data_IF_200372294952
#
_entry.id   IF_200372294952
#
_cell.length_a   1.000
_cell.length_b   1.000
_cell.length_c   1.000
_cell.angle_alpha   90.00
_cell.angle_beta   90.00
_cell.angle_gamma   90.00
#
_symmetry.space_group_name_H-M   'P 1'
#
loop_
_entity.id
_entity.type
_entity.pdbx_description
1 polymer ?
#
# COMPACT_ATOMS: atom_id res chain seq x y z
N UNK A 1 -1.08 -26.70 -2.65
CA UNK A 1 0.37 -25.93 -2.71
C UNK A 1 -0.32 -24.70 -1.86
N UNK A 2 0.20 -23.75 -0.94
CA UNK A 2 -0.43 -22.76 0.25
C UNK A 2 -0.57 -21.64 -1.20
N UNK A 3 -1.93 -21.35 -0.82
CA UNK A 3 -2.86 -20.13 -1.45
C UNK A 3 -2.17 -18.95 -0.84
N UNK A 4 -1.31 -18.10 -1.81
CA UNK A 4 -0.59 -16.73 -1.16
C UNK A 4 -1.21 -15.66 -1.35
N UNK A 5 -2.54 -15.65 -0.11
CA UNK A 5 -3.36 -14.78 0.09
C UNK A 5 -2.74 -13.70 1.02
N UNK A 6 -2.09 -12.58 0.52
CA UNK A 6 -1.93 -11.54 1.16
C UNK A 6 -1.93 -10.22 -0.30
N UNK A 7 -3.40 -9.36 0.08
CA UNK A 7 -2.81 -7.95 -0.33
C UNK A 7 -1.60 -7.53 -1.17
N UNK A 8 -0.37 -7.51 -0.07
CA UNK A 8 0.57 -7.37 -1.10
C UNK A 8 1.15 -8.39 -1.99
N UNK A 9 1.40 -9.61 -2.13
CA UNK A 9 1.56 -10.63 -2.96
C UNK A 9 0.17 -10.44 -4.23
N UNK A 10 -1.27 -10.33 -4.45
CA UNK A 10 -1.97 -10.15 -4.78
C UNK A 10 -1.64 -8.71 -6.06
N UNK A 11 -1.57 -7.52 -5.07
CA UNK A 11 -1.32 -6.28 -5.95
C UNK A 11 -0.48 -5.71 -6.52
N UNK A 12 0.59 -6.16 -5.36
CA UNK A 12 2.50 -5.79 -5.69
C UNK A 12 3.08 -7.35 -5.71
N UNK A 13 2.76 -7.81 -6.59
CA UNK A 13 3.88 -8.96 -6.40
C UNK A 13 5.49 -8.94 -6.42
N UNK A 14 5.74 -7.77 -7.36
CA UNK A 14 7.14 -7.47 -7.69
C UNK A 14 8.14 -6.89 -6.55
N UNK A 15 6.94 -6.15 -5.33
CA UNK A 15 7.11 -5.37 -4.21
C UNK A 15 6.57 -5.46 -2.99
N UNK A 16 6.61 -7.11 -3.01
CA UNK A 16 5.40 -7.44 -2.32
C UNK A 16 5.85 -7.42 -0.71
N UNK A 17 7.53 -7.72 -0.94
CA UNK A 17 8.08 -7.79 0.57
C UNK A 17 8.75 -6.48 1.34
N UNK A 18 8.72 -5.57 -0.10
CA UNK A 18 9.52 -4.42 0.30
C UNK A 18 7.93 -3.28 1.26
N UNK A 19 6.85 -4.16 0.06
CA UNK A 19 5.61 -3.14 1.14
C UNK A 19 5.38 -3.93 2.34
N UNK A 20 5.35 -4.89 2.75
CA UNK A 20 5.31 -5.58 3.76
C UNK A 20 5.71 -4.88 4.85
N UNK A 21 7.30 -5.13 4.68
CA UNK A 21 8.38 -4.36 5.65
C UNK A 21 7.77 -3.14 5.63
N UNK A 22 7.51 -2.10 4.99
CA UNK A 22 7.31 -0.60 5.30
C UNK A 22 5.63 -0.93 5.77
N UNK A 23 4.64 -1.58 5.69
CA UNK A 23 3.86 -1.81 6.52
C UNK A 23 4.34 -2.19 7.82
N UNK A 24 4.78 -2.89 8.14
CA UNK A 24 5.09 -3.47 9.57
C UNK A 24 5.79 -2.08 10.30
N UNK A 25 6.54 -1.26 9.59
CA UNK A 25 7.13 -0.28 9.96
C UNK A 25 6.19 0.75 10.77
N UNK A 26 4.89 1.29 9.29
CA UNK A 26 4.16 2.10 9.70
C UNK A 26 3.23 1.66 10.89
N UNK A 27 2.84 0.54 11.08
CA UNK A 27 1.83 -0.24 12.17
C UNK A 27 2.83 0.31 13.21
N UNK A 28 3.55 -0.49 13.44
CA UNK A 28 4.67 -0.05 14.84
C UNK A 28 4.70 1.18 15.29
N UNK A 29 4.73 2.86 14.28
CA UNK A 29 4.54 3.83 14.20
C UNK A 29 3.02 4.07 14.80
N UNK A 30 1.85 3.74 13.76
CA UNK A 30 0.94 4.06 14.45
C UNK A 30 0.09 3.30 14.57
N UNK A 31 0.39 2.22 15.98
CA UNK A 31 -0.43 1.19 15.89
C UNK A 31 -1.59 0.35 15.46
N UNK A 32 -1.54 0.33 13.82
CA UNK A 32 -2.28 -0.36 13.18
C UNK A 32 -2.47 -1.83 13.69
N UNK A 33 -4.14 -2.67 12.97
CA UNK A 33 -3.43 -4.03 13.50
C UNK A 33 -2.44 -4.54 13.10
N UNK A 34 -2.42 -6.07 13.72
CA UNK A 34 -1.49 -6.92 13.12
C UNK A 34 -1.71 -7.68 12.34
N UNK A 35 -0.71 -7.46 11.21
CA UNK A 35 -0.88 -8.72 10.03
C UNK A 35 0.42 -9.44 10.23
N UNK A 36 0.17 -10.97 9.96
CA UNK A 36 1.41 -11.83 9.36
C UNK A 36 1.36 -12.20 8.36
N UNK A 37 2.72 -11.95 8.02
CA UNK A 37 3.22 -12.72 6.71
C UNK A 37 2.59 -13.62 6.31
N UNK A 38 1.45 -13.88 5.43
CA UNK A 38 0.42 -14.79 4.80
C UNK A 38 -0.98 -15.16 5.68
N UNK A 39 -1.31 -14.39 6.68
CA UNK A 39 -1.88 -14.85 7.50
C UNK A 39 -3.08 -13.52 8.56
N UNK A 40 -4.33 -13.79 7.36
CA UNK A 40 -4.92 -12.10 8.16
C UNK A 40 -6.63 -13.17 8.63
N UNK A 41 -6.28 -12.99 10.40
CA UNK A 41 -7.21 -13.56 11.42
C UNK A 41 -8.38 -12.55 11.06
N UNK A 42 -8.21 -11.33 10.98
CA UNK A 42 -8.92 -10.11 11.22
C UNK A 42 -9.42 -9.22 9.99
N UNK A 43 -10.56 -9.22 9.93
CA UNK A 43 -10.78 -7.95 8.75
C UNK A 43 -10.75 -6.92 8.97
N UNK A 44 -10.32 -6.18 10.01
CA UNK A 44 -9.20 -4.84 9.82
C UNK A 44 -8.00 -4.89 9.78
N UNK A 45 -7.63 -6.05 10.16
CA UNK A 45 -6.21 -5.83 9.66
C UNK A 45 -6.18 -5.90 7.81
N UNK A 46 -6.24 -7.07 7.70
CA UNK A 46 -7.01 -6.92 5.88
C UNK A 46 -7.30 -5.38 5.64
N UNK A 47 -8.53 -4.72 5.71
CA UNK A 47 -8.67 -3.51 5.26
C UNK A 47 -7.21 -2.94 5.82
N UNK A 48 -6.74 -2.82 6.50
CA UNK A 48 -5.36 -1.91 6.76
C UNK A 48 -4.34 -2.37 5.85
N UNK A 49 -4.25 -3.53 5.84
CA UNK A 49 -3.04 -4.28 4.64
C UNK A 49 -3.91 -3.80 3.23
N UNK A 50 -4.79 -3.31 3.08
CA UNK A 50 -5.23 -3.44 1.56
C UNK A 50 -4.97 -1.64 1.38
N UNK A 51 -5.59 -1.27 2.48
CA UNK A 51 -5.55 0.25 1.61
C UNK A 51 -4.06 0.86 1.75
N UNK A 52 -3.53 0.14 2.85
CA UNK A 52 -2.09 0.80 2.89
C UNK A 52 -0.79 0.52 1.37
N UNK A 53 -1.36 -1.06 0.77
CA UNK A 53 -0.86 -1.71 -0.22
C UNK A 53 -1.70 -0.95 -1.64
N UNK A 54 -2.98 -0.42 -1.89
CA UNK A 54 -2.98 0.45 -2.92
C UNK A 54 -2.74 1.89 -2.53
N UNK A 55 -2.27 2.34 -1.65
CA UNK A 55 -1.55 3.63 -1.34
C UNK A 55 -0.06 3.35 -2.08
N UNK A 56 0.56 2.57 -1.71
CA UNK A 56 2.02 2.10 -2.24
C UNK A 56 2.30 1.81 -3.70
N UNK A 57 0.26 1.22 -4.31
CA UNK A 57 0.81 0.80 -5.81
C UNK A 57 0.39 2.43 -6.24
N UNK A 58 -0.27 3.31 -6.12
CA UNK A 58 -0.34 4.58 -6.61
C UNK A 58 1.05 5.60 -6.27
N UNK A 59 1.75 5.00 -5.48
CA UNK A 59 3.05 5.34 -5.71
C UNK A 59 4.27 5.11 -7.09
N UNK A 60 4.07 3.54 -7.05
CA UNK A 60 4.65 2.59 -7.83
C UNK A 60 4.32 3.26 -9.28
N UNK A 61 2.75 3.59 -9.59
CA UNK A 61 2.12 3.95 -10.83
C UNK A 61 2.71 5.36 -11.27
N UNK A 62 2.93 6.44 -10.33
CA UNK A 62 3.13 7.71 -10.29
C UNK A 62 4.73 7.94 -10.95
N UNK A 63 5.64 7.00 -10.25
CA UNK A 63 6.88 6.70 -9.90
C UNK A 63 7.32 6.71 -11.14
N UNK A 64 6.55 4.85 -12.04
CA UNK A 64 7.41 4.48 -12.88
C UNK A 64 6.61 4.34 -13.96
N UNK A 65 5.45 4.88 -13.99
CA UNK A 65 4.92 4.85 -15.50
C UNK A 65 4.16 3.31 -15.20
N UNK A 66 4.59 2.21 -14.73
CA UNK A 66 3.83 0.65 -15.02
C UNK A 66 2.77 0.66 -14.50
N UNK A 67 1.71 0.35 -15.19
CA UNK A 67 0.85 0.34 -15.07
C UNK A 67 0.09 -0.80 -13.66
N UNK A 68 0.96 -1.58 -13.29
CA UNK A 68 1.29 -2.84 -12.73
C UNK A 68 -0.18 -3.62 -12.95
N UNK A 69 -0.17 -4.39 -11.96
CA UNK A 69 -1.85 -5.21 -11.48
C UNK A 69 -3.21 -4.03 -11.47
N UNK A 70 -3.20 -2.65 -11.84
CA UNK A 70 -4.30 -2.30 -11.58
C UNK A 70 -5.51 -2.82 -11.27
N UNK A 71 -5.62 -2.65 -9.72
CA UNK A 71 -7.16 -3.23 -9.59
C UNK A 71 -8.69 -2.38 -9.88
N UNK A 72 -8.91 -2.64 -11.50
CA UNK A 72 -10.33 -1.74 -11.77
C UNK A 72 -10.90 -2.38 -11.36
N UNK A 73 -11.29 -3.46 -11.04
CA UNK A 73 -12.77 -3.71 -10.14
C UNK A 73 -12.43 -4.35 -8.69
N UNK A 74 -13.21 -3.58 -7.95
CA UNK A 74 -13.46 -4.48 -6.54
C UNK A 74 -14.28 -5.51 -6.53
N UNK A 75 -15.05 -6.14 -7.25
CA UNK A 75 -15.53 -7.68 -7.07
C UNK A 75 -14.29 -8.05 -7.62
N UNK A 76 -13.03 -8.41 -8.27
CA UNK A 76 -12.10 -9.40 -8.31
C UNK A 76 -11.63 -9.32 -6.42
N UNK A 77 -11.05 -8.09 -6.35
CA UNK A 77 -10.54 -8.21 -5.04
C UNK A 77 -11.47 -8.67 -4.12
N UNK A 78 -12.26 -8.41 -4.15
CA UNK A 78 -13.42 -8.60 -2.66
C UNK A 78 -13.19 -10.13 -2.56
N UNK A 79 -13.52 -10.62 -3.85
CA UNK A 79 -13.65 -12.29 -3.78
C UNK A 79 -11.84 -12.64 -3.51
N UNK A 80 -11.10 -11.95 -4.15
CA UNK A 80 -9.49 -12.94 -4.11
C UNK A 80 -9.15 -12.72 -2.28
N UNK A 81 -9.35 -11.89 -1.71
CA UNK A 81 -9.10 -11.40 -0.69
C UNK A 81 -9.96 -11.89 0.61
N UNK A 82 -11.37 -12.20 0.11
CA UNK A 82 -12.28 -12.95 1.17
C UNK A 82 -13.00 -11.76 2.18
N UNK A 83 -12.83 -10.60 1.71
CA UNK A 83 -13.64 -9.88 2.79
C UNK A 83 -14.95 -10.13 2.59
N UNK A 84 -15.39 -9.91 4.40
CA UNK A 84 -17.08 -10.28 4.95
C UNK A 84 -17.92 -9.28 4.43
N UNK A 85 -17.25 -7.79 4.46
CA UNK A 85 -17.56 -6.24 4.23
C UNK A 85 -18.23 -6.62 2.86
N UNK A 86 -19.11 -5.97 2.52
CA UNK A 86 -20.39 -6.27 1.55
C UNK A 86 -19.68 -5.37 0.46
N UNK A 87 -19.88 -6.09 -0.81
CA UNK A 87 -18.68 -5.11 -2.20
C UNK A 87 -19.28 -3.88 -1.89
N UNK A 88 -20.44 -3.63 -1.96
CA UNK A 88 -20.70 -2.58 -2.38
C UNK A 88 -20.59 -1.32 -0.97
N UNK A 89 -20.25 -1.82 0.20
CA UNK A 89 -19.32 -0.82 1.33
C UNK A 89 -17.79 -1.09 1.23
N UNK A 90 -17.37 -1.88 0.33
CA UNK A 90 -15.75 -2.17 0.54
C UNK A 90 -15.29 -0.76 0.12
N UNK A 91 -15.45 -0.37 -0.73
CA UNK A 91 -14.42 0.84 -1.38
C UNK A 91 -14.68 2.13 -0.48
N UNK A 92 -15.52 2.39 0.02
CA UNK A 92 -15.94 3.48 0.96
C UNK A 92 -14.74 2.87 2.54
N UNK A 93 -15.07 1.89 2.81
CA UNK A 93 -14.58 1.32 3.66
C UNK A 93 -12.99 1.22 3.89
N UNK A 94 -12.50 1.29 2.78
CA UNK A 94 -11.08 1.17 2.30
C UNK A 94 -10.45 2.49 2.29
N UNK A 95 -11.52 3.37 1.42
CA UNK A 95 -11.19 5.30 1.47
C UNK A 95 -11.09 5.61 3.23
N UNK A 96 -12.11 4.94 3.85
CA UNK A 96 -12.03 5.80 5.14
C UNK A 96 -10.57 4.93 5.86
N UNK A 97 -10.55 3.94 5.75
CA UNK A 97 -9.33 3.55 6.15
C UNK A 97 -7.65 4.15 5.88
N UNK A 98 -7.43 4.39 4.80
CA UNK A 98 -6.56 4.96 3.50
C UNK A 98 -6.52 6.68 4.41
N UNK A 99 -7.51 7.42 4.60
CA UNK A 99 -7.53 8.70 5.18
C UNK A 99 -7.61 8.44 6.52
N UNK A 100 -7.89 7.79 7.09
CA UNK A 100 -7.15 7.41 8.97
C UNK A 100 -5.51 7.09 8.60
N UNK A 101 -4.96 6.55 7.46
CA UNK A 101 -3.44 6.54 7.76
C UNK A 101 -2.47 7.31 7.18
N UNK A 102 -3.26 8.31 6.35
CA UNK A 102 -2.73 9.77 5.70
C UNK A 102 -2.64 10.61 6.97
N UNK A 103 -3.75 10.82 7.56
CA UNK A 103 -4.26 11.40 8.85
C UNK A 103 -3.00 10.61 9.82
N UNK A 104 -2.48 9.88 10.33
CA UNK A 104 -1.59 9.34 11.15
C UNK A 104 -0.21 10.02 10.59
N UNK A 105 0.09 9.33 9.32
CA UNK A 105 1.62 9.31 8.54
C UNK A 105 1.82 11.02 9.19
N UNK A 106 0.60 12.00 8.77
CA UNK A 106 1.06 13.20 8.77
C UNK A 106 1.43 13.76 10.20
N UNK A 107 0.68 13.16 11.37
CA UNK A 107 1.36 13.66 12.93
C UNK A 107 2.42 13.43 12.84
N UNK A 108 3.18 12.37 12.38
CA UNK A 108 4.06 11.67 12.42
C UNK A 108 5.30 12.17 11.80
N UNK A 109 5.11 12.02 10.76
CA UNK A 109 5.90 12.75 9.22
C UNK A 109 5.52 13.99 9.11
N UNK A 110 6.41 15.05 9.79
CA UNK A 110 5.70 16.36 9.41
C UNK A 110 5.95 17.08 8.41
N UNK A 111 7.02 16.88 7.54
CA UNK A 111 7.64 17.43 6.58
C UNK A 111 6.71 16.46 5.34
N UNK A 112 6.56 17.26 4.07
CA UNK A 112 6.90 16.49 2.80
C UNK A 112 7.90 15.35 2.55
N UNK A 113 9.15 15.83 2.88
CA UNK A 113 10.22 15.45 2.56
C UNK A 113 9.92 14.03 3.29
N UNK A 114 9.82 14.01 4.64
CA UNK A 114 9.70 12.59 5.39
C UNK A 114 9.01 11.74 4.77
N UNK A 115 7.53 11.88 4.52
CA UNK A 115 6.68 11.17 3.96
C UNK A 115 7.22 10.54 2.81
N UNK A 116 7.84 11.33 1.42
CA UNK A 116 8.38 11.11 0.50
C UNK A 116 9.20 10.13 0.40
N UNK A 117 10.48 10.18 1.58
CA UNK A 117 11.31 9.50 1.95
C UNK A 117 11.21 8.31 2.75
N UNK A 118 10.19 8.13 3.45
CA UNK A 118 9.20 6.78 4.12
C UNK A 118 8.64 5.99 2.82
N UNK A 119 7.98 6.66 1.67
CA UNK A 119 7.96 5.72 0.58
C UNK A 119 8.51 5.35 -0.42
N UNK A 120 9.81 6.25 -0.80
CA UNK A 120 11.11 5.90 -1.19
C UNK A 120 12.00 5.02 -1.06
N UNK A 121 11.32 4.32 0.45
CA UNK A 121 12.23 3.44 0.89
C UNK A 121 11.82 2.23 0.42
N UNK A 122 10.28 2.30 -0.09
CA UNK A 122 10.22 0.58 -0.89
C UNK A 122 10.77 0.65 -2.17
N UNK A 123 11.51 1.44 -2.89
CA UNK A 123 12.17 1.66 -4.03
C UNK A 123 13.71 1.52 -4.12
N UNK A 124 14.70 1.25 -3.08
CA UNK A 124 15.68 1.04 -2.92
C UNK A 124 15.89 -0.01 -3.79
N UNK A 125 15.82 -0.17 -5.15
CA UNK A 125 16.15 -0.63 -6.06
C UNK A 125 17.00 -1.93 -6.14
N UNK A 126 16.88 -3.39 -5.91
CA UNK A 126 17.95 -3.93 -6.08
C UNK A 126 19.44 -3.88 -6.86
N UNK A 127 20.47 -3.97 -5.99
CA UNK A 127 21.59 -3.19 -6.77
C UNK A 127 21.92 -3.98 -8.18
N UNK A 128 21.21 -4.66 -9.10
CA UNK A 128 21.21 -5.14 -10.28
C UNK A 128 20.20 -4.67 -11.29
N UNK A 129 19.49 -4.15 -11.18
CA UNK A 129 18.58 -3.71 -12.09
C UNK A 129 18.96 -1.83 -12.34
N UNK A 130 18.71 -1.11 -13.82
CA UNK A 130 18.67 0.06 -13.75
C UNK A 130 18.43 1.22 -13.12
N UNK A 131 19.85 2.21 -12.52
CA UNK A 131 18.88 2.83 -11.94
C UNK A 131 17.74 3.32 -11.77
N UNK A 132 17.10 3.65 -10.98
CA UNK A 132 15.73 3.91 -10.92
C UNK A 132 15.80 5.43 -10.55
N UNK A 133 15.18 6.30 -12.14
CA UNK A 133 15.24 7.68 -12.58
C UNK A 133 14.12 8.02 -12.09
N UNK A 134 13.59 7.97 -10.69
CA UNK A 134 12.61 8.59 -10.33
C UNK A 134 12.28 10.28 -10.86
N UNK A 135 11.15 10.22 -11.27
CA UNK A 135 10.79 11.70 -12.36
C UNK A 135 10.18 12.42 -10.88
N UNK A 136 11.46 13.33 -10.50
CA UNK A 136 10.54 14.50 -9.11
C UNK A 136 9.54 15.05 -9.06
N UNK A 137 9.05 15.27 -10.53
CA UNK A 137 7.37 15.92 -10.59
C UNK A 137 6.91 15.17 -9.98
N UNK A 138 6.56 14.02 -10.36
CA UNK A 138 5.49 12.76 -10.37
C UNK A 138 5.25 12.35 -9.07
N UNK A 139 6.66 12.39 -8.23
CA UNK A 139 6.45 12.31 -6.68
C UNK A 139 6.31 13.57 -6.10
N UNK A 140 6.21 14.46 -6.55
CA UNK A 140 5.59 15.68 -5.91
C UNK A 140 3.73 15.38 -6.14
N UNK A 141 3.18 14.82 -7.30
CA UNK A 141 2.11 14.79 -7.97
C UNK A 141 1.37 13.68 -6.75
N UNK A 142 2.17 12.16 -6.58
CA UNK A 142 1.91 11.72 -5.71
C UNK A 142 1.19 11.90 -4.01
N UNK A 143 2.07 13.40 -3.68
CA UNK A 143 2.08 13.81 -2.44
C UNK A 143 0.68 14.43 -2.36
N UNK A 144 0.36 15.23 -3.53
CA UNK A 144 -0.42 16.45 -3.67
C UNK A 144 -2.27 15.37 -3.87
N UNK A 145 -1.88 14.62 -4.06
CA UNK A 145 -3.47 13.61 -4.68
C UNK A 145 -3.67 12.65 -3.03
N UNK A 146 -2.44 12.16 -2.83
CA UNK A 146 -2.85 10.67 -1.90
C UNK A 146 -2.40 11.50 -0.28
N UNK A 147 -1.80 12.27 0.05
CA UNK A 147 -1.54 13.33 1.40
C UNK A 147 -2.48 14.42 0.93
#
# INVERSE_FOLDING_TARGET
>A
MIDNTSPFSKILDSYQDECFHLYAVVKSLCDYPDIFHFDYTDEDALLYATSFVLLCERYIFTVTKNEGNYIDDFESLHSELNFETPIDELESKLIECRESMITALKAIFKTKENILSLFASIFRMQEHEEPFIVDYFRVEDFYHNYF
#
